data_IF_257485377666
#
_entry.id   IF_257485377666
#
_cell.length_a   1.000
_cell.length_b   1.000
_cell.length_c   1.000
_cell.angle_alpha   90.00
_cell.angle_beta   90.00
_cell.angle_gamma   90.00
#
_symmetry.space_group_name_H-M   'P 1'
#
loop_
_entity.id
_entity.type
_entity.pdbx_description
1 polymer ?
2 polymer ?
3 non-polymer ?
4 non-polymer ?
5 non-polymer ?
6 water ?
#
# COMPACT_ATOMS: atom_id res chain seq x y z
N UNK A 1 -3.24 -16.13 -1.69
CA UNK A 1 -4.31 -15.75 -2.65
C UNK A 1 -5.56 -16.64 -2.59
N UNK A 2 -5.39 -17.94 -2.44
CA UNK A 2 -6.56 -18.76 -2.19
C UNK A 2 -7.24 -18.42 -0.84
N UNK A 3 -6.41 -18.05 0.15
CA UNK A 3 -6.80 -17.37 1.39
C UNK A 3 -6.19 -16.02 1.41
N UNK A 4 -7.02 -15.00 1.63
CA UNK A 4 -6.58 -13.66 1.88
C UNK A 4 -6.68 -13.30 3.34
N UNK A 5 -5.73 -12.50 3.83
CA UNK A 5 -5.70 -12.02 5.22
C UNK A 5 -5.73 -10.53 5.20
N UNK A 6 -6.74 -9.97 5.87
CA UNK A 6 -6.97 -8.56 5.93
C UNK A 6 -7.12 -8.12 7.38
N UNK A 7 -6.85 -6.86 7.62
CA UNK A 7 -6.97 -6.25 8.94
C UNK A 7 -6.35 -4.85 8.94
N UNK A 8 -6.84 -3.99 9.86
CA UNK A 8 -6.25 -2.67 10.03
C UNK A 8 -4.76 -2.82 10.32
N UNK A 9 -4.00 -1.77 10.00
CA UNK A 9 -2.62 -1.61 10.50
C UNK A 9 -2.57 -1.92 12.01
N UNK A 10 -1.56 -2.69 12.38
CA UNK A 10 -1.22 -3.07 13.74
C UNK A 10 -2.10 -4.21 14.32
N UNK A 11 -2.92 -4.85 13.51
CA UNK A 11 -3.80 -5.93 14.00
C UNK A 11 -3.02 -7.18 14.37
N UNK A 12 -1.96 -7.42 13.60
CA UNK A 12 -1.03 -8.53 13.78
C UNK A 12 -0.86 -9.42 12.58
N UNK A 13 -1.17 -8.92 11.37
CA UNK A 13 -1.08 -9.74 10.18
C UNK A 13 0.33 -10.23 9.84
N UNK A 14 1.28 -9.34 9.88
CA UNK A 14 2.65 -9.69 9.57
C UNK A 14 3.19 -10.72 10.63
N UNK A 15 2.84 -10.46 11.91
CA UNK A 15 3.15 -11.39 13.00
C UNK A 15 2.63 -12.79 12.76
N UNK A 16 1.39 -12.90 12.34
CA UNK A 16 0.80 -14.23 12.06
C UNK A 16 1.56 -14.91 10.90
N UNK A 17 1.86 -14.18 9.87
CA UNK A 17 2.58 -14.77 8.73
C UNK A 17 3.90 -15.25 9.10
N UNK A 18 4.62 -14.57 10.01
CA UNK A 18 5.89 -15.15 10.44
C UNK A 18 5.74 -16.42 11.18
N UNK A 19 4.62 -16.62 11.86
CA UNK A 19 4.27 -17.99 12.35
C UNK A 19 4.10 -19.04 11.26
N UNK A 20 3.48 -18.66 10.16
CA UNK A 20 3.24 -19.59 9.06
C UNK A 20 4.49 -19.79 8.21
N UNK A 21 5.39 -18.80 8.19
CA UNK A 21 6.67 -18.95 7.49
C UNK A 21 7.63 -19.84 8.26
N UNK A 28 15.45 -12.50 -1.11
CA UNK A 28 14.48 -11.41 -1.27
C UNK A 28 15.21 -10.35 -2.07
N UNK A 29 14.56 -9.85 -3.13
CA UNK A 29 15.16 -8.94 -4.11
C UNK A 29 14.32 -7.69 -4.24
N UNK A 30 14.96 -6.52 -4.41
CA UNK A 30 14.21 -5.27 -4.39
C UNK A 30 13.26 -5.14 -5.56
N UNK A 31 12.03 -4.75 -5.25
CA UNK A 31 11.01 -4.45 -6.25
C UNK A 31 10.27 -3.19 -5.83
N UNK A 32 10.17 -2.23 -6.76
CA UNK A 32 9.34 -1.06 -6.51
C UNK A 32 7.88 -1.47 -6.50
N UNK A 33 7.18 -1.08 -5.47
CA UNK A 33 5.80 -1.46 -5.37
C UNK A 33 5.35 -1.88 -4.03
N UNK A 34 4.25 -2.62 -4.03
CA UNK A 34 3.59 -3.00 -2.79
C UNK A 34 4.42 -4.06 -2.08
N UNK A 35 4.32 -4.05 -0.75
CA UNK A 35 5.07 -5.00 0.11
C UNK A 35 4.33 -6.31 0.24
N UNK A 36 4.48 -7.14 -0.77
CA UNK A 36 3.77 -8.40 -0.86
C UNK A 36 4.19 -9.38 0.23
N UNK A 37 3.23 -9.84 0.98
CA UNK A 37 3.48 -10.90 2.02
C UNK A 37 2.64 -12.07 1.72
N UNK A 38 3.30 -13.19 1.45
CA UNK A 38 2.59 -14.35 1.05
C UNK A 38 3.38 -15.55 1.48
N UNK A 39 2.64 -16.62 1.72
CA UNK A 39 3.22 -17.89 2.13
C UNK A 39 2.37 -19.05 1.65
N UNK A 40 2.99 -20.23 1.49
CA UNK A 40 2.24 -21.49 1.30
C UNK A 40 2.15 -22.17 2.63
N UNK A 41 0.94 -22.45 3.08
CA UNK A 41 0.81 -23.16 4.30
C UNK A 41 -0.06 -24.35 4.07
N UNK A 42 0.51 -25.56 4.24
CA UNK A 42 -0.27 -26.78 4.09
C UNK A 42 -0.80 -26.85 2.66
N UNK A 43 0.05 -26.49 1.70
CA UNK A 43 -0.33 -26.47 0.28
C UNK A 43 -1.44 -25.47 -0.14
N UNK A 44 -1.63 -24.40 0.59
CA UNK A 44 -2.64 -23.40 0.23
C UNK A 44 -1.95 -22.03 0.27
N UNK A 45 -2.12 -21.19 -0.74
CA UNK A 45 -1.50 -19.86 -0.67
C UNK A 45 -2.30 -18.91 0.24
N UNK A 46 -1.58 -18.24 1.15
CA UNK A 46 -2.12 -17.18 2.04
C UNK A 46 -1.43 -15.89 1.69
N UNK A 47 -2.17 -14.83 1.41
CA UNK A 47 -1.60 -13.57 1.08
C UNK A 47 -2.26 -12.47 1.89
N UNK A 48 -1.46 -11.58 2.44
CA UNK A 48 -1.99 -10.42 3.12
C UNK A 48 -2.43 -9.49 2.01
N UNK A 49 -3.66 -9.01 2.12
CA UNK A 49 -4.21 -8.08 1.16
C UNK A 49 -4.31 -6.76 1.87
N UNK A 50 -3.51 -5.78 1.45
CA UNK A 50 -3.42 -4.45 2.07
C UNK A 50 -4.56 -3.59 1.61
N UNK A 51 -5.44 -3.26 2.54
CA UNK A 51 -6.66 -2.48 2.20
C UNK A 51 -6.50 -0.98 2.37
N UNK A 52 -5.29 -0.54 2.56
CA UNK A 52 -5.01 0.83 2.88
C UNK A 52 -5.28 1.92 1.87
N UNK A 53 -5.50 1.66 0.60
CA UNK A 53 -5.91 2.86 -0.21
C UNK A 53 -7.34 3.45 -0.06
N UNK A 54 -7.66 4.39 -0.95
CA UNK A 54 -8.99 4.91 -1.19
C UNK A 54 -9.91 3.89 -1.86
N UNK A 55 -11.21 4.14 -1.76
CA UNK A 55 -12.25 3.35 -2.40
C UNK A 55 -12.05 3.28 -3.88
N UNK A 56 -11.57 4.35 -4.46
CA UNK A 56 -11.48 4.48 -5.91
C UNK A 56 -10.66 3.43 -6.62
N UNK A 57 -9.71 2.83 -5.94
CA UNK A 57 -8.83 1.85 -6.58
C UNK A 57 -9.24 0.39 -6.29
N UNK A 58 -10.29 0.18 -5.50
CA UNK A 58 -10.84 -1.19 -5.31
C UNK A 58 -11.31 -1.92 -6.56
N UNK A 59 -11.90 -1.29 -7.58
CA UNK A 59 -12.26 -1.95 -8.85
C UNK A 59 -11.09 -2.71 -9.52
N UNK A 60 -9.87 -2.26 -9.28
CA UNK A 60 -8.71 -2.88 -9.85
C UNK A 60 -8.46 -4.23 -9.29
N UNK A 61 -8.99 -4.48 -8.12
CA UNK A 61 -8.71 -5.68 -7.38
C UNK A 61 -9.36 -6.97 -7.95
N UNK A 62 -10.47 -6.77 -8.64
CA UNK A 62 -11.49 -7.79 -8.78
C UNK A 62 -10.98 -9.17 -9.23
N UNK A 63 -10.19 -9.19 -10.29
CA UNK A 63 -9.80 -10.47 -10.90
C UNK A 63 -9.00 -11.24 -9.94
N UNK A 64 -8.29 -10.53 -9.06
CA UNK A 64 -7.42 -11.23 -8.08
C UNK A 64 -8.17 -12.15 -7.10
N UNK A 65 -9.44 -11.86 -6.84
CA UNK A 65 -10.25 -12.55 -5.91
C UNK A 65 -10.99 -13.73 -6.52
N UNK A 66 -10.90 -13.92 -7.83
CA UNK A 66 -11.63 -15.02 -8.49
C UNK A 66 -11.29 -16.41 -7.89
N UNK A 67 -10.06 -16.62 -7.52
CA UNK A 67 -9.67 -17.91 -6.94
C UNK A 67 -9.69 -17.90 -5.42
N UNK A 68 -10.19 -16.82 -4.82
CA UNK A 68 -10.12 -16.71 -3.38
C UNK A 68 -11.31 -17.43 -2.72
N UNK A 69 -11.02 -18.39 -1.85
CA UNK A 69 -12.02 -19.23 -1.18
C UNK A 69 -12.16 -18.93 0.28
N UNK A 70 -11.17 -18.28 0.86
CA UNK A 70 -11.27 -17.91 2.26
C UNK A 70 -10.68 -16.54 2.59
N UNK A 71 -11.28 -15.93 3.60
CA UNK A 71 -10.88 -14.62 4.08
C UNK A 71 -10.60 -14.74 5.58
N UNK A 72 -9.35 -14.50 5.96
CA UNK A 72 -9.00 -14.22 7.35
C UNK A 72 -9.05 -12.72 7.66
N UNK A 73 -9.86 -12.33 8.65
CA UNK A 73 -9.90 -10.99 9.18
C UNK A 73 -9.26 -10.92 10.59
N UNK A 74 -8.21 -10.14 10.72
CA UNK A 74 -7.44 -10.03 11.95
C UNK A 74 -7.81 -8.69 12.60
N UNK A 75 -8.18 -8.74 13.87
CA UNK A 75 -8.48 -7.53 14.63
C UNK A 75 -7.72 -7.45 15.93
N UNK A 76 -7.24 -6.24 16.24
CA UNK A 76 -6.61 -5.96 17.51
C UNK A 76 -7.73 -5.88 18.56
N UNK A 77 -7.85 -6.93 19.37
CA UNK A 77 -8.92 -6.99 20.36
C UNK A 77 -8.73 -6.02 21.52
N UNK A 78 -7.54 -5.52 21.70
CA UNK A 78 -7.25 -4.50 22.68
C UNK A 78 -7.57 -3.05 22.18
N UNK A 79 -7.97 -2.89 20.92
CA UNK A 79 -8.12 -1.57 20.34
C UNK A 79 -9.61 -1.21 20.26
N UNK A 80 -10.12 -0.71 21.38
CA UNK A 80 -11.51 -0.27 21.45
C UNK A 80 -11.83 0.94 20.56
N UNK A 81 -10.89 1.84 20.35
CA UNK A 81 -11.17 3.04 19.53
C UNK A 81 -11.29 2.78 18.05
N UNK A 82 -10.66 1.71 17.54
CA UNK A 82 -10.75 1.44 16.15
C UNK A 82 -11.59 0.21 15.82
N UNK A 83 -12.36 -0.30 16.75
CA UNK A 83 -13.08 -1.54 16.45
C UNK A 83 -14.16 -1.33 15.37
N UNK A 84 -14.75 -0.19 15.38
CA UNK A 84 -15.79 0.12 14.38
C UNK A 84 -15.22 0.31 13.04
N UNK A 85 -14.02 0.88 12.94
CA UNK A 85 -13.34 1.00 11.68
C UNK A 85 -12.94 -0.39 11.17
N UNK A 86 -12.64 -1.30 12.08
CA UNK A 86 -12.34 -2.66 11.65
C UNK A 86 -13.60 -3.29 11.07
N UNK A 87 -14.71 -3.14 11.78
CA UNK A 87 -16.02 -3.63 11.29
C UNK A 87 -16.31 -3.18 9.86
N UNK A 88 -16.15 -1.90 9.61
CA UNK A 88 -16.41 -1.31 8.29
C UNK A 88 -15.54 -1.93 7.22
N UNK A 89 -14.26 -2.16 7.54
CA UNK A 89 -13.38 -2.85 6.61
C UNK A 89 -13.73 -4.32 6.32
N UNK A 90 -14.01 -5.10 7.36
CA UNK A 90 -14.53 -6.43 7.19
C UNK A 90 -15.75 -6.38 6.25
N UNK A 91 -16.65 -5.45 6.49
CA UNK A 91 -17.86 -5.50 5.73
C UNK A 91 -17.59 -5.15 4.27
N UNK A 92 -16.66 -4.22 4.05
CA UNK A 92 -16.22 -3.89 2.68
C UNK A 92 -15.70 -5.08 1.98
N UNK A 93 -14.86 -5.85 2.64
CA UNK A 93 -14.35 -7.04 2.01
C UNK A 93 -15.47 -8.08 1.71
N UNK A 94 -16.38 -8.26 2.68
CA UNK A 94 -17.46 -9.22 2.49
C UNK A 94 -18.43 -8.76 1.40
N UNK A 95 -18.40 -7.49 1.02
CA UNK A 95 -19.23 -6.96 -0.07
C UNK A 95 -18.64 -7.14 -1.48
N UNK A 96 -17.43 -7.61 -1.57
CA UNK A 96 -16.83 -7.83 -2.86
C UNK A 96 -17.59 -8.99 -3.51
N UNK A 97 -18.08 -8.76 -4.71
CA UNK A 97 -18.77 -9.79 -5.48
C UNK A 97 -18.02 -11.11 -5.55
N UNK A 98 -16.72 -11.01 -5.82
CA UNK A 98 -15.88 -12.21 -6.01
C UNK A 98 -15.65 -13.00 -4.71
N UNK A 99 -15.95 -12.40 -3.56
CA UNK A 99 -15.80 -13.07 -2.29
C UNK A 99 -17.16 -13.47 -1.72
N UNK A 100 -18.20 -13.50 -2.56
CA UNK A 100 -19.57 -13.84 -2.09
C UNK A 100 -19.62 -15.17 -1.32
N UNK A 101 -18.90 -16.17 -1.77
CA UNK A 101 -18.97 -17.49 -1.14
C UNK A 101 -17.77 -17.81 -0.23
N UNK A 102 -16.86 -16.85 -0.05
CA UNK A 102 -15.69 -17.02 0.79
C UNK A 102 -16.08 -17.37 2.22
N UNK A 103 -15.34 -18.34 2.73
CA UNK A 103 -15.40 -18.72 4.13
C UNK A 103 -14.69 -17.61 4.93
N UNK A 104 -15.23 -17.19 6.05
CA UNK A 104 -14.61 -16.16 6.92
C UNK A 104 -14.08 -16.72 8.26
N UNK A 105 -12.79 -16.53 8.51
CA UNK A 105 -12.19 -16.73 9.82
C UNK A 105 -11.74 -15.43 10.43
N UNK A 106 -12.24 -15.10 11.61
CA UNK A 106 -11.84 -13.90 12.32
C UNK A 106 -10.86 -14.30 13.43
N UNK A 107 -9.67 -13.71 13.43
CA UNK A 107 -8.73 -13.84 14.53
C UNK A 107 -8.91 -12.66 15.45
N UNK A 108 -9.43 -12.96 16.63
CA UNK A 108 -9.59 -11.96 17.68
C UNK A 108 -8.25 -11.86 18.38
N UNK A 109 -7.34 -11.02 17.88
CA UNK A 109 -5.92 -11.15 18.24
C UNK A 109 -5.56 -10.31 19.46
N UNK A 110 -4.40 -10.54 20.03
CA UNK A 110 -3.87 -9.81 21.19
C UNK A 110 -4.69 -10.11 22.49
N UNK A 111 -5.11 -11.37 22.61
CA UNK A 111 -5.90 -11.86 23.75
C UNK A 111 -4.95 -12.00 24.97
N UNK A 112 -3.64 -11.94 24.77
CA UNK A 112 -2.71 -11.91 25.89
C UNK A 112 -2.79 -10.62 26.69
N UNK A 113 -3.25 -9.54 26.07
CA UNK A 113 -3.24 -8.25 26.75
C UNK A 113 -4.34 -8.23 27.80
N UNK A 114 -3.96 -7.76 29.01
CA UNK A 114 -4.82 -7.87 30.19
C UNK A 114 -6.24 -7.40 30.02
N UNK A 115 -6.40 -6.31 29.29
CA UNK A 115 -7.69 -5.68 29.11
C UNK A 115 -8.34 -5.81 27.70
N UNK A 116 -7.87 -6.75 26.91
CA UNK A 116 -8.46 -6.96 25.58
C UNK A 116 -9.95 -7.33 25.66
N UNK A 117 -10.73 -6.87 24.68
CA UNK A 117 -12.09 -7.39 24.50
C UNK A 117 -12.07 -8.89 24.20
N UNK A 118 -13.00 -9.63 24.78
CA UNK A 118 -13.03 -11.07 24.54
C UNK A 118 -13.73 -11.38 23.20
N UNK A 119 -13.65 -12.63 22.78
CA UNK A 119 -14.25 -13.04 21.52
C UNK A 119 -15.71 -12.73 21.41
N UNK A 120 -16.49 -12.89 22.52
CA UNK A 120 -17.92 -12.56 22.45
C UNK A 120 -18.18 -11.11 22.13
N UNK A 121 -17.48 -10.23 22.80
CA UNK A 121 -17.57 -8.79 22.53
C UNK A 121 -17.11 -8.41 21.09
N UNK A 122 -16.00 -8.97 20.63
CA UNK A 122 -15.52 -8.76 19.28
C UNK A 122 -16.57 -9.21 18.27
N UNK A 123 -17.22 -10.34 18.58
CA UNK A 123 -18.27 -10.87 17.71
C UNK A 123 -19.38 -9.85 17.54
N UNK A 124 -19.84 -9.28 18.67
CA UNK A 124 -20.90 -8.26 18.64
C UNK A 124 -20.46 -7.10 17.79
N UNK A 125 -19.26 -6.60 18.08
CA UNK A 125 -18.78 -5.35 17.51
C UNK A 125 -18.38 -5.39 16.10
N UNK A 126 -17.96 -6.54 15.63
CA UNK A 126 -17.71 -6.74 14.19
C UNK A 126 -18.97 -7.18 13.41
N UNK A 127 -20.09 -7.37 14.13
CA UNK A 127 -21.37 -7.67 13.50
C UNK A 127 -21.48 -9.10 12.96
N UNK A 128 -20.73 -10.05 13.53
CA UNK A 128 -20.73 -11.38 12.94
C UNK A 128 -22.06 -12.02 13.01
N UNK A 129 -22.82 -11.74 14.08
CA UNK A 129 -24.13 -12.37 14.22
C UNK A 129 -25.17 -11.99 13.14
N UNK A 130 -24.92 -10.90 12.43
CA UNK A 130 -25.74 -10.44 11.28
C UNK A 130 -25.41 -11.18 9.96
N UNK A 131 -24.26 -11.84 9.90
CA UNK A 131 -23.84 -12.62 8.75
C UNK A 131 -24.49 -14.02 8.70
N UNK A 132 -25.76 -14.00 8.42
CA UNK A 132 -26.59 -15.20 8.42
C UNK A 132 -26.36 -16.21 7.26
N UNK A 133 -25.94 -15.73 6.06
CA UNK A 133 -25.63 -16.59 4.87
C UNK A 133 -24.12 -16.75 4.59
N UNK A 134 -23.33 -16.73 5.64
CA UNK A 134 -21.89 -16.78 5.46
C UNK A 134 -21.36 -17.83 6.39
N UNK A 135 -20.39 -18.65 5.96
CA UNK A 135 -19.77 -19.61 6.86
C UNK A 135 -18.61 -18.93 7.63
N UNK A 136 -18.78 -18.69 8.91
CA UNK A 136 -17.78 -17.95 9.71
C UNK A 136 -17.45 -18.58 11.05
N UNK A 137 -16.28 -18.19 11.56
CA UNK A 137 -15.76 -18.64 12.83
C UNK A 137 -14.88 -17.55 13.40
N UNK A 138 -14.94 -17.38 14.72
CA UNK A 138 -14.06 -16.52 15.43
C UNK A 138 -13.17 -17.30 16.37
N UNK A 139 -11.89 -16.96 16.35
CA UNK A 139 -10.85 -17.62 17.15
C UNK A 139 -10.11 -16.58 17.88
N UNK A 140 -10.05 -16.78 19.18
CA UNK A 140 -9.15 -16.08 20.10
C UNK A 140 -7.70 -16.40 19.84
N UNK A 141 -6.87 -15.38 19.62
CA UNK A 141 -5.45 -15.60 19.36
C UNK A 141 -4.46 -14.70 20.05
N UNK A 142 -3.25 -15.24 20.25
CA UNK A 142 -2.09 -14.41 20.55
C UNK A 142 -1.06 -14.73 19.48
N UNK A 143 -0.89 -13.85 18.51
CA UNK A 143 -0.01 -14.07 17.35
C UNK A 143 1.48 -14.11 17.73
N UNK A 144 1.87 -13.42 18.78
CA UNK A 144 3.26 -13.45 19.22
C UNK A 144 3.63 -14.81 19.78
N UNK A 145 2.76 -15.42 20.56
CA UNK A 145 3.06 -16.77 21.16
C UNK A 145 2.63 -17.88 20.21
N UNK A 146 1.67 -17.57 19.34
CA UNK A 146 1.08 -18.55 18.45
C UNK A 146 -0.22 -19.19 18.94
N UNK A 147 -0.58 -18.91 20.17
CA UNK A 147 -1.77 -19.54 20.70
C UNK A 147 -3.03 -19.19 19.83
N UNK A 148 -3.82 -20.21 19.54
CA UNK A 148 -5.06 -20.07 18.77
C UNK A 148 -4.95 -20.08 17.28
N UNK A 149 -3.79 -19.74 16.75
CA UNK A 149 -3.63 -19.67 15.32
C UNK A 149 -3.94 -20.94 14.59
N UNK A 150 -3.33 -22.04 15.03
CA UNK A 150 -3.44 -23.28 14.28
C UNK A 150 -4.83 -23.87 14.46
N UNK A 151 -5.48 -23.64 15.59
CA UNK A 151 -6.86 -24.06 15.80
C UNK A 151 -7.78 -23.36 14.78
N UNK A 152 -7.61 -22.05 14.59
CA UNK A 152 -8.36 -21.35 13.58
C UNK A 152 -8.08 -21.81 12.18
N UNK A 153 -6.81 -21.98 11.86
CA UNK A 153 -6.45 -22.44 10.48
C UNK A 153 -6.95 -23.83 10.18
N UNK A 154 -7.01 -24.65 11.20
CA UNK A 154 -7.50 -26.02 11.05
C UNK A 154 -8.99 -26.01 10.73
N UNK A 155 -9.76 -25.18 11.44
CA UNK A 155 -11.19 -24.98 11.12
C UNK A 155 -11.35 -24.54 9.63
N UNK A 156 -10.59 -23.51 9.24
CA UNK A 156 -10.68 -22.95 7.88
C UNK A 156 -10.34 -23.98 6.82
N UNK A 157 -9.23 -24.70 7.02
CA UNK A 157 -8.79 -25.87 6.19
C UNK A 157 -9.92 -26.85 5.94
N UNK A 158 -10.56 -27.22 7.02
CA UNK A 158 -11.64 -28.15 6.94
C UNK A 158 -12.86 -27.57 6.19
N UNK A 159 -13.16 -26.28 6.32
CA UNK A 159 -14.27 -25.72 5.60
C UNK A 159 -14.05 -25.73 4.08
N UNK A 160 -12.80 -25.65 3.67
CA UNK A 160 -12.48 -25.61 2.25
C UNK A 160 -12.61 -26.96 1.58
N UNK A 161 -12.58 -28.06 2.34
CA UNK A 161 -13.24 -29.36 2.05
C UNK A 161 -12.54 -30.56 2.69
N UNK B 8 33.69 30.46 9.17
CA UNK B 8 32.19 30.49 9.18
C UNK B 8 31.58 29.64 8.04
N UNK B 9 32.38 29.42 6.98
CA UNK B 9 32.01 28.60 5.81
C UNK B 9 32.22 27.09 6.05
N UNK B 10 33.39 26.73 6.61
CA UNK B 10 33.68 25.31 6.95
C UNK B 10 32.68 24.81 8.03
N UNK B 11 32.34 25.72 8.93
CA UNK B 11 31.38 25.54 10.01
C UNK B 11 29.92 25.33 9.53
N UNK B 12 29.47 26.15 8.59
CA UNK B 12 28.11 26.04 8.03
C UNK B 12 28.01 24.73 7.24
N UNK B 13 29.05 24.37 6.49
CA UNK B 13 29.13 23.12 5.74
C UNK B 13 29.08 21.90 6.63
N UNK B 14 29.71 22.00 7.81
CA UNK B 14 29.66 20.90 8.79
C UNK B 14 28.24 20.74 9.37
N UNK B 15 27.56 21.85 9.66
CA UNK B 15 26.20 21.77 10.14
C UNK B 15 25.28 21.20 9.07
N UNK B 16 25.53 21.56 7.81
CA UNK B 16 24.73 21.06 6.68
C UNK B 16 24.88 19.55 6.55
N UNK B 17 26.12 19.07 6.59
CA UNK B 17 26.42 17.63 6.53
C UNK B 17 25.75 16.87 7.69
N UNK B 18 25.80 17.46 8.89
CA UNK B 18 25.15 16.84 10.06
C UNK B 18 23.62 16.81 9.88
N UNK B 19 23.02 17.85 9.27
CA UNK B 19 21.57 17.85 9.05
C UNK B 19 21.11 16.73 8.14
N UNK B 20 21.90 16.51 7.10
CA UNK B 20 21.61 15.45 6.14
C UNK B 20 21.72 14.09 6.82
N UNK B 21 22.76 13.90 7.66
CA UNK B 21 22.92 12.62 8.39
C UNK B 21 21.70 12.41 9.27
N UNK B 22 21.31 13.44 10.02
CA UNK B 22 20.15 13.37 10.89
C UNK B 22 18.87 13.16 10.12
N UNK B 23 18.80 13.70 8.90
CA UNK B 23 17.60 13.42 8.07
C UNK B 23 17.53 11.96 7.76
N UNK B 24 18.66 11.39 7.40
CA UNK B 24 18.61 9.98 6.95
C UNK B 24 18.17 9.05 8.09
N UNK B 25 18.48 9.44 9.30
CA UNK B 25 18.13 8.63 10.48
C UNK B 25 16.69 8.81 10.88
N UNK B 26 16.28 10.09 10.89
CA UNK B 26 14.92 10.44 11.23
C UNK B 26 14.59 11.70 10.46
N UNK B 27 13.94 11.56 9.31
CA UNK B 27 13.57 12.75 8.51
C UNK B 27 13.10 13.99 9.33
N UNK B 28 12.05 13.84 10.14
CA UNK B 28 11.50 14.93 10.97
C UNK B 28 12.60 15.72 11.71
N UNK B 29 13.41 14.92 12.41
CA UNK B 29 14.41 15.38 13.31
C UNK B 29 15.50 16.10 12.51
N UNK B 30 15.87 15.55 11.35
CA UNK B 30 16.88 16.20 10.52
C UNK B 30 16.37 17.53 9.97
N UNK B 31 15.09 17.58 9.56
CA UNK B 31 14.49 18.83 9.08
C UNK B 31 14.46 19.84 10.23
N UNK B 32 14.09 19.38 11.42
CA UNK B 32 14.06 20.16 12.69
C UNK B 32 15.43 20.76 12.99
N UNK B 33 16.50 20.03 12.69
CA UNK B 33 17.88 20.46 12.95
C UNK B 33 18.27 21.54 11.94
N UNK B 34 17.87 21.33 10.69
CA UNK B 34 18.21 22.27 9.64
C UNK B 34 17.51 23.58 9.91
N UNK B 35 16.23 23.54 10.25
CA UNK B 35 15.39 24.74 10.46
C UNK B 35 15.87 25.50 11.68
N UNK B 36 16.15 24.79 12.78
CA UNK B 36 16.60 25.46 14.01
C UNK B 36 17.98 26.10 13.85
N UNK B 37 18.80 25.56 12.95
CA UNK B 37 20.16 26.02 12.71
C UNK B 37 20.21 26.95 11.49
N UNK B 38 19.05 27.34 10.96
CA UNK B 38 18.96 28.42 9.98
C UNK B 38 19.58 28.06 8.62
N UNK B 39 19.51 26.78 8.30
CA UNK B 39 20.02 26.31 7.03
C UNK B 39 18.89 25.91 6.06
N UNK B 40 17.65 26.07 6.49
CA UNK B 40 16.49 25.70 5.68
C UNK B 40 15.28 26.46 6.21
N UNK B 41 14.53 27.10 5.29
CA UNK B 41 13.26 27.74 5.63
C UNK B 41 12.25 26.65 5.88
N UNK B 42 11.48 26.79 6.95
CA UNK B 42 10.46 25.82 7.34
C UNK B 42 9.12 25.93 6.58
N UNK B 43 9.16 25.90 5.25
CA UNK B 43 7.95 25.88 4.43
C UNK B 43 7.94 24.62 3.58
N UNK B 44 6.78 24.06 3.31
CA UNK B 44 6.70 22.91 2.40
C UNK B 44 7.48 23.10 1.07
N UNK B 45 7.47 24.31 0.52
CA UNK B 45 8.08 24.55 -0.77
C UNK B 45 9.57 24.42 -0.61
N UNK B 46 10.11 25.01 0.46
CA UNK B 46 11.56 25.04 0.62
C UNK B 46 12.08 23.67 1.08
N UNK B 47 11.28 22.96 1.88
CA UNK B 47 11.68 21.61 2.30
C UNK B 47 11.70 20.72 1.05
N UNK B 48 10.69 20.80 0.18
CA UNK B 48 10.60 19.92 -0.99
C UNK B 48 11.79 20.19 -1.92
N UNK B 49 12.12 21.49 -2.10
CA UNK B 49 13.29 21.86 -2.90
C UNK B 49 14.60 21.30 -2.33
N UNK B 50 14.65 21.17 -1.00
CA UNK B 50 15.83 20.62 -0.32
C UNK B 50 15.96 19.13 -0.61
N UNK B 51 14.84 18.43 -0.56
CA UNK B 51 14.80 17.01 -0.90
C UNK B 51 15.06 16.71 -2.35
N UNK B 52 14.54 17.51 -3.27
CA UNK B 52 14.54 17.18 -4.68
C UNK B 52 15.97 17.17 -5.16
N UNK B 53 16.46 15.98 -5.51
CA UNK B 53 17.84 15.76 -5.97
C UNK B 53 18.91 16.20 -4.93
N UNK B 54 18.55 16.10 -3.65
CA UNK B 54 19.44 16.52 -2.59
C UNK B 54 20.59 15.53 -2.39
N UNK B 55 21.81 16.06 -2.46
CA UNK B 55 23.04 15.30 -2.23
C UNK B 55 22.97 14.75 -0.79
N UNK B 56 23.46 13.53 -0.61
CA UNK B 56 23.60 12.97 0.73
C UNK B 56 22.30 12.58 1.45
N UNK B 57 21.18 12.57 0.73
CA UNK B 57 19.91 12.21 1.32
C UNK B 57 19.55 10.80 0.85
N UNK B 58 19.19 9.95 1.79
CA UNK B 58 18.77 8.59 1.48
C UNK B 58 17.40 8.59 0.86
N UNK B 59 17.26 8.08 -0.36
CA UNK B 59 15.99 8.09 -1.05
C UNK B 59 14.85 7.35 -0.32
N UNK B 60 15.15 6.35 0.49
CA UNK B 60 14.14 5.68 1.29
C UNK B 60 13.62 6.59 2.45
N UNK B 61 14.53 7.33 3.04
CA UNK B 61 14.14 8.40 3.97
C UNK B 61 13.27 9.46 3.32
N UNK B 62 13.63 9.90 2.12
CA UNK B 62 12.86 10.87 1.42
C UNK B 62 11.45 10.32 1.23
N UNK B 63 11.36 9.08 0.75
CA UNK B 63 10.06 8.45 0.58
C UNK B 63 9.24 8.25 1.80
N UNK B 64 9.90 7.93 2.88
CA UNK B 64 9.25 7.73 4.14
C UNK B 64 8.65 9.09 4.62
N UNK B 65 9.42 10.16 4.46
CA UNK B 65 9.02 11.47 4.89
C UNK B 65 7.83 11.94 4.07
N UNK B 66 7.90 11.72 2.75
CA UNK B 66 6.82 12.13 1.84
C UNK B 66 5.53 11.32 2.03
N UNK B 67 5.65 10.12 2.59
CA UNK B 67 4.52 9.26 2.78
C UNK B 67 3.81 9.43 4.15
N UNK B 68 4.27 10.34 5.01
CA UNK B 68 3.56 10.52 6.31
C UNK B 68 2.24 11.26 6.03
N UNK B 69 1.24 11.01 6.87
CA UNK B 69 -0.12 11.58 6.74
C UNK B 69 -0.31 12.98 7.26
N UNK B 70 0.63 13.43 8.10
CA UNK B 70 0.59 14.78 8.68
C UNK B 70 0.45 15.83 7.57
N UNK B 71 -0.28 16.92 7.83
CA UNK B 71 -0.56 17.87 6.78
C UNK B 71 0.72 18.51 6.23
N UNK B 72 1.71 18.74 7.08
CA UNK B 72 2.96 19.35 6.63
C UNK B 72 3.50 18.44 5.52
N UNK B 73 3.56 17.16 5.78
CA UNK B 73 4.17 16.20 4.84
C UNK B 73 3.39 16.11 3.53
N UNK B 74 2.05 16.21 3.58
CA UNK B 74 1.24 16.19 2.38
C UNK B 74 1.45 17.46 1.53
N UNK B 75 1.67 18.58 2.20
CA UNK B 75 2.06 19.82 1.51
C UNK B 75 3.44 19.75 0.88
N UNK B 76 4.39 19.14 1.58
CA UNK B 76 5.71 18.91 1.01
C UNK B 76 5.54 17.97 -0.20
N UNK B 77 4.71 16.95 -0.06
CA UNK B 77 4.57 15.97 -1.13
C UNK B 77 4.08 16.66 -2.40
N UNK B 78 3.07 17.49 -2.29
CA UNK B 78 2.57 18.22 -3.42
C UNK B 78 3.60 19.19 -4.00
N UNK B 79 4.36 19.90 -3.16
CA UNK B 79 5.38 20.81 -3.70
C UNK B 79 6.51 20.03 -4.33
N UNK B 80 6.73 18.82 -3.84
CA UNK B 80 7.79 17.96 -4.37
C UNK B 80 7.37 17.44 -5.71
N UNK B 81 6.13 17.00 -5.81
CA UNK B 81 5.59 16.59 -7.10
C UNK B 81 5.69 17.79 -8.08
N UNK B 82 5.44 18.98 -7.60
CA UNK B 82 5.39 20.19 -8.43
C UNK B 82 6.71 20.54 -9.09
N UNK B 83 7.81 19.99 -8.60
CA UNK B 83 9.15 20.23 -9.11
C UNK B 83 9.48 19.44 -10.35
N UNK B 84 8.64 18.43 -10.62
CA UNK B 84 8.90 17.50 -11.67
C UNK B 84 8.32 18.05 -12.92
N UNK B 85 8.91 17.63 -14.03
CA UNK B 85 8.50 18.06 -15.32
C UNK B 85 8.01 16.91 -16.13
N UNK B 86 6.70 16.79 -16.31
CA UNK B 86 6.18 15.57 -16.94
C UNK B 86 5.63 15.80 -18.35
N UNK B 87 5.80 16.98 -18.91
CA UNK B 87 5.22 17.33 -20.22
C UNK B 87 5.80 16.42 -21.29
N UNK B 88 4.96 16.01 -22.23
CA UNK B 88 5.34 15.23 -23.40
C UNK B 88 5.78 13.80 -23.06
N UNK B 89 5.60 13.35 -21.81
CA UNK B 89 5.90 12.00 -21.42
C UNK B 89 4.63 11.18 -21.38
N UNK B 90 4.72 9.87 -21.68
CA UNK B 90 3.60 9.00 -21.42
C UNK B 90 3.60 8.65 -19.95
N UNK B 91 2.60 7.95 -19.46
CA UNK B 91 2.47 7.81 -17.98
C UNK B 91 3.61 7.07 -17.37
N UNK B 92 4.02 6.03 -18.05
CA UNK B 92 5.11 5.25 -17.52
C UNK B 92 6.41 6.00 -17.52
N UNK B 93 6.74 6.66 -18.62
CA UNK B 93 7.94 7.49 -18.65
C UNK B 93 7.94 8.52 -17.50
N UNK B 94 6.81 9.16 -17.24
CA UNK B 94 6.70 10.13 -16.14
C UNK B 94 6.84 9.49 -14.77
N UNK B 95 6.22 8.34 -14.61
CA UNK B 95 6.37 7.61 -13.35
C UNK B 95 7.82 7.19 -13.16
N UNK B 96 8.55 6.88 -14.20
CA UNK B 96 9.96 6.43 -14.05
C UNK B 96 10.79 7.59 -13.52
N UNK B 97 10.47 8.80 -13.98
CA UNK B 97 11.11 10.01 -13.45
C UNK B 97 10.74 10.30 -12.02
N UNK B 98 9.44 10.22 -11.68
CA UNK B 98 8.96 10.54 -10.33
C UNK B 98 9.58 9.56 -9.34
N UNK B 99 9.55 8.31 -9.75
CA UNK B 99 10.01 7.22 -8.85
C UNK B 99 11.53 7.03 -8.80
N UNK B 100 12.28 7.84 -9.52
CA UNK B 100 13.73 7.87 -9.29
C UNK B 100 14.04 8.89 -8.19
N UNK B 101 13.13 9.87 -7.96
CA UNK B 101 13.43 10.96 -7.05
C UNK B 101 13.40 10.52 -5.58
N UNK B 102 12.78 9.37 -5.32
CA UNK B 102 12.62 8.84 -3.97
C UNK B 102 12.23 7.37 -4.06
N UNK B 103 12.45 6.60 -2.98
CA UNK B 103 12.01 5.21 -2.88
C UNK B 103 10.55 5.10 -2.42
N UNK B 104 9.71 4.60 -3.32
CA UNK B 104 8.30 4.38 -3.06
C UNK B 104 8.18 3.46 -1.86
N UNK B 105 7.42 3.88 -0.86
CA UNK B 105 7.06 2.99 0.22
C UNK B 105 6.23 1.83 -0.30
N UNK B 106 6.11 0.86 0.57
CA UNK B 106 5.47 -0.41 0.28
C UNK B 106 4.00 -0.50 0.72
N UNK B 107 3.53 0.45 1.51
CA UNK B 107 2.21 0.43 2.11
C UNK B 107 1.22 1.03 1.11
N UNK B 108 0.08 0.37 0.91
CA UNK B 108 -0.88 0.82 -0.07
C UNK B 108 -1.37 2.22 0.25
N UNK B 109 -1.62 2.53 1.51
CA UNK B 109 -2.14 3.89 1.84
C UNK B 109 -1.24 5.02 1.29
N UNK B 110 0.05 4.80 1.42
CA UNK B 110 1.06 5.78 1.01
C UNK B 110 1.14 5.80 -0.51
N UNK B 111 1.26 4.63 -1.17
CA UNK B 111 1.28 4.58 -2.64
C UNK B 111 0.09 5.24 -3.26
N UNK B 112 -1.04 4.99 -2.65
CA UNK B 112 -2.26 5.63 -3.07
C UNK B 112 -2.16 7.14 -3.12
N UNK B 113 -1.79 7.74 -1.99
CA UNK B 113 -1.73 9.20 -1.88
C UNK B 113 -0.68 9.77 -2.81
N UNK B 114 0.43 9.03 -2.97
CA UNK B 114 1.45 9.50 -3.86
C UNK B 114 1.04 9.42 -5.30
N UNK B 115 0.27 8.40 -5.69
CA UNK B 115 -0.17 8.29 -7.07
C UNK B 115 -1.17 9.38 -7.36
N UNK B 116 -2.05 9.69 -6.41
CA UNK B 116 -3.02 10.77 -6.66
C UNK B 116 -2.32 12.12 -6.83
N UNK B 117 -1.34 12.36 -5.98
CA UNK B 117 -0.59 13.62 -6.14
C UNK B 117 0.15 13.68 -7.48
N UNK B 118 0.76 12.58 -7.93
CA UNK B 118 1.48 12.50 -9.15
C UNK B 118 0.56 12.74 -10.28
N UNK B 119 -0.62 12.10 -10.20
CA UNK B 119 -1.69 12.36 -11.17
C UNK B 119 -2.10 13.79 -11.46
N UNK B 120 -2.32 14.59 -10.44
CA UNK B 120 -2.71 16.00 -10.61
C UNK B 120 -1.66 16.75 -11.46
N UNK B 121 -0.38 16.56 -11.17
CA UNK B 121 0.70 17.18 -11.93
C UNK B 121 0.83 16.59 -13.33
N UNK B 122 0.66 15.27 -13.48
CA UNK B 122 0.71 14.65 -14.81
C UNK B 122 -0.31 15.29 -15.73
N UNK B 123 -1.55 15.50 -15.22
CA UNK B 123 -2.63 16.04 -16.03
C UNK B 123 -2.40 17.51 -16.31
N UNK B 124 -1.83 18.23 -15.35
CA UNK B 124 -1.53 19.64 -15.56
C UNK B 124 -0.44 19.76 -16.62
N UNK B 125 0.56 18.86 -16.61
CA UNK B 125 1.64 18.93 -17.62
C UNK B 125 1.15 18.50 -18.98
N UNK B 126 0.15 17.62 -19.00
CA UNK B 126 -0.32 16.98 -20.21
C UNK B 126 -1.83 17.06 -20.31
N UNK B 127 -2.36 18.27 -20.50
CA UNK B 127 -3.81 18.43 -20.52
C UNK B 127 -4.39 17.65 -21.71
N UNK B 128 -5.55 17.05 -21.56
CA UNK B 128 -6.14 16.40 -22.72
C UNK B 128 -5.68 15.00 -22.99
N UNK B 129 -4.66 14.52 -22.30
CA UNK B 129 -4.27 13.14 -22.43
C UNK B 129 -5.35 12.25 -21.74
N UNK B 130 -5.78 12.65 -20.55
CA UNK B 130 -6.85 11.99 -19.80
C UNK B 130 -8.01 12.96 -19.58
N UNK B 131 -9.23 12.43 -19.56
CA UNK B 131 -10.45 13.21 -19.34
C UNK B 131 -10.67 13.73 -17.90
N UNK B 132 -10.10 13.06 -16.89
CA UNK B 132 -10.19 13.53 -15.49
C UNK B 132 -8.93 13.15 -14.74
N UNK B 133 -8.63 13.79 -13.62
CA UNK B 133 -7.46 13.38 -12.86
C UNK B 133 -7.68 12.00 -12.24
N UNK B 134 -8.91 11.67 -11.88
CA UNK B 134 -9.17 10.35 -11.29
C UNK B 134 -8.78 9.24 -12.25
N UNK B 135 -9.07 9.39 -13.54
CA UNK B 135 -8.64 8.34 -14.48
C UNK B 135 -7.13 8.12 -14.48
N UNK B 136 -6.40 9.23 -14.50
CA UNK B 136 -4.93 9.24 -14.42
C UNK B 136 -4.43 8.59 -13.13
N UNK B 137 -5.08 8.92 -12.03
CA UNK B 137 -4.68 8.40 -10.70
C UNK B 137 -4.93 6.88 -10.57
N UNK B 138 -6.08 6.42 -10.99
CA UNK B 138 -6.39 4.97 -10.93
C UNK B 138 -5.46 4.18 -11.89
N UNK B 139 -5.24 4.68 -13.09
CA UNK B 139 -4.31 4.04 -14.07
C UNK B 139 -2.90 3.98 -13.53
N UNK B 140 -2.45 5.10 -12.91
CA UNK B 140 -1.13 5.16 -12.28
C UNK B 140 -1.05 4.12 -11.19
N UNK B 141 -2.10 4.00 -10.38
CA UNK B 141 -2.04 2.99 -9.34
C UNK B 141 -1.96 1.60 -9.95
N UNK B 142 -2.69 1.37 -11.03
CA UNK B 142 -2.65 0.03 -11.70
C UNK B 142 -1.29 -0.29 -12.29
N UNK B 143 -0.52 0.75 -12.62
CA UNK B 143 0.88 0.53 -13.06
C UNK B 143 1.84 0.07 -11.97
N UNK B 144 1.67 0.65 -10.77
CA UNK B 144 2.36 0.23 -9.59
C UNK B 144 1.94 -1.19 -9.30
N UNK B 145 0.63 -1.49 -9.39
CA UNK B 145 0.24 -2.95 -9.24
C UNK B 145 0.92 -3.81 -10.25
N UNK B 146 0.96 -3.38 -11.50
CA UNK B 146 1.57 -4.21 -12.57
C UNK B 146 3.04 -4.37 -12.35
N UNK B 147 3.76 -3.33 -11.97
CA UNK B 147 5.19 -3.57 -11.67
C UNK B 147 5.49 -4.58 -10.53
N UNK B 148 4.67 -4.50 -9.46
CA UNK B 148 4.75 -5.48 -8.38
C UNK B 148 4.35 -6.81 -8.92
N UNK B 149 3.26 -6.89 -9.64
CA UNK B 149 2.80 -8.26 -10.12
C UNK B 149 3.85 -8.98 -10.96
N UNK B 150 4.36 -8.30 -11.95
CA UNK B 150 5.37 -8.82 -12.85
C UNK B 150 6.69 -9.08 -12.21
N UNK B 151 7.20 -8.20 -11.36
CA UNK B 151 8.61 -8.26 -10.99
C UNK B 151 8.91 -8.64 -9.55
N UNK B 152 7.93 -8.68 -8.67
CA UNK B 152 8.10 -9.23 -7.35
C UNK B 152 7.99 -10.71 -7.45
N UNK B 153 9.05 -11.46 -7.17
CA UNK B 153 9.01 -12.89 -7.33
C UNK B 153 8.06 -13.64 -6.39
N UNK B 154 7.61 -12.97 -5.35
CA UNK B 154 6.63 -13.62 -4.44
C UNK B 154 5.26 -13.75 -5.09
N UNK B 155 4.97 -12.94 -6.09
CA UNK B 155 3.75 -13.04 -6.85
C UNK B 155 3.97 -14.20 -7.87
N UNK B 156 3.25 -15.29 -7.63
CA UNK B 156 3.40 -16.54 -8.30
C UNK B 156 3.00 -16.56 -9.74
N UNK B 157 1.78 -16.06 -10.03
CA UNK B 157 1.23 -16.05 -11.37
C UNK B 157 1.12 -14.59 -11.75
N UNK B 158 1.52 -14.31 -12.97
CA UNK B 158 1.64 -12.93 -13.39
C UNK B 158 0.52 -12.52 -14.31
N UNK B 159 0.07 -11.25 -14.24
CA UNK B 159 -0.81 -10.81 -15.26
C UNK B 159 -0.29 -10.80 -16.65
N UNK B 160 -1.02 -11.45 -17.57
CA UNK B 160 -0.81 -11.17 -19.01
C UNK B 160 -1.36 -9.81 -19.39
N UNK B 161 -1.03 -9.41 -20.63
CA UNK B 161 -1.60 -8.16 -21.17
C UNK B 161 -3.08 -8.10 -20.93
N UNK B 162 -3.75 -9.20 -21.33
CA UNK B 162 -5.18 -9.26 -21.30
C UNK B 162 -5.75 -8.96 -19.89
N UNK B 163 -5.18 -9.54 -18.85
CA UNK B 163 -5.59 -9.20 -17.47
C UNK B 163 -5.44 -7.69 -17.17
N UNK B 164 -4.33 -7.11 -17.62
CA UNK B 164 -4.06 -5.69 -17.41
C UNK B 164 -5.06 -4.81 -18.11
N UNK B 165 -5.42 -5.16 -19.35
CA UNK B 165 -6.38 -4.33 -20.07
C UNK B 165 -7.74 -4.48 -19.36
N UNK B 166 -8.07 -5.67 -18.91
CA UNK B 166 -9.33 -5.91 -18.31
C UNK B 166 -9.46 -5.22 -16.95
N UNK B 167 -8.35 -5.15 -16.23
CA UNK B 167 -8.34 -4.54 -14.89
C UNK B 167 -8.78 -3.08 -14.96
N UNK B 168 -8.39 -2.44 -16.04
CA UNK B 168 -8.67 -1.01 -16.27
C UNK B 168 -9.94 -0.69 -17.04
N UNK B 169 -10.77 -1.70 -17.27
CA UNK B 169 -12.10 -1.45 -17.88
C UNK B 169 -12.87 -0.47 -17.03
N UNK B 170 -13.39 0.58 -17.66
CA UNK B 170 -14.31 1.48 -17.00
C UNK B 170 -13.71 2.63 -16.20
N UNK B 171 -12.37 2.72 -16.17
CA UNK B 171 -11.74 3.74 -15.31
C UNK B 171 -11.82 5.15 -15.91
N UNK B 172 -12.20 5.21 -17.15
CA UNK B 172 -12.24 6.41 -17.88
C UNK B 172 -13.64 7.02 -17.81
N UNK B 173 -14.05 7.38 -16.59
CA UNK B 173 -15.36 7.97 -16.31
C UNK B 173 -16.48 7.05 -16.81
N UNK B 174 -16.34 5.75 -16.49
CA UNK B 174 -17.27 4.72 -16.91
C UNK B 174 -16.85 3.91 -18.13
N UNK B 175 -16.06 4.52 -19.02
CA UNK B 175 -15.67 3.92 -20.27
C UNK B 175 -14.25 3.37 -20.21
N UNK B 176 -13.76 2.94 -21.34
CA UNK B 176 -12.49 2.24 -21.45
C UNK B 176 -11.49 3.16 -22.08
N UNK B 177 -10.24 3.07 -21.65
CA UNK B 177 -9.14 3.67 -22.39
C UNK B 177 -8.82 2.84 -23.66
N UNK B 178 -8.16 3.47 -24.64
CA UNK B 178 -7.81 2.74 -25.86
C UNK B 178 -6.87 1.59 -25.51
N UNK B 179 -7.14 0.44 -26.08
CA UNK B 179 -6.28 -0.74 -25.81
C UNK B 179 -4.77 -0.54 -26.07
N UNK B 180 -4.46 0.24 -27.10
CA UNK B 180 -3.05 0.51 -27.45
C UNK B 180 -2.30 1.31 -26.34
N UNK B 181 -2.97 2.25 -25.70
CA UNK B 181 -2.37 3.02 -24.61
C UNK B 181 -2.04 2.00 -23.47
N UNK B 182 -2.98 1.13 -23.13
CA UNK B 182 -2.70 0.15 -22.05
C UNK B 182 -1.62 -0.82 -22.42
N UNK B 183 -1.62 -1.24 -23.69
CA UNK B 183 -0.61 -2.18 -24.12
C UNK B 183 0.80 -1.57 -24.06
N UNK B 184 0.92 -0.33 -24.49
CA UNK B 184 2.19 0.40 -24.43
C UNK B 184 2.70 0.50 -22.99
N UNK B 185 1.81 0.68 -22.00
CA UNK B 185 2.24 0.79 -20.60
C UNK B 185 2.67 -0.62 -20.16
N UNK B 186 1.84 -1.59 -20.49
CA UNK B 186 2.15 -3.00 -20.09
C UNK B 186 3.49 -3.46 -20.59
N UNK B 187 3.70 -3.30 -21.89
CA UNK B 187 4.99 -3.70 -22.51
C UNK B 187 6.17 -2.96 -21.94
N UNK B 188 6.02 -1.65 -21.65
CA UNK B 188 7.12 -0.94 -21.01
C UNK B 188 7.57 -1.52 -19.67
N UNK B 189 6.60 -1.75 -18.77
CA UNK B 189 6.86 -2.30 -17.46
C UNK B 189 7.38 -3.77 -17.61
N UNK B 190 6.74 -4.53 -18.49
CA UNK B 190 7.15 -5.96 -18.65
C UNK B 190 8.61 -6.06 -18.97
N UNK B 191 9.10 -5.20 -19.86
CA UNK B 191 10.47 -5.34 -20.32
C UNK B 191 11.44 -4.47 -19.58
N UNK B 192 10.94 -3.59 -18.69
CA UNK B 192 11.82 -2.82 -17.86
C UNK B 192 11.12 -2.42 -16.53
N UNK B 193 11.43 -3.13 -15.44
CA UNK B 193 10.89 -2.82 -14.12
C UNK B 193 11.29 -1.38 -13.73
N UNK B 194 10.49 -0.75 -12.87
CA UNK B 194 10.92 0.48 -12.24
C UNK B 194 12.27 0.20 -11.56
N UNK B 195 13.25 1.07 -11.82
CA UNK B 195 14.62 0.88 -11.30
C UNK B 195 14.61 1.16 -9.82
N UNK B 196 15.46 0.52 -9.05
CA UNK B 196 15.60 0.78 -7.61
C UNK B 196 16.49 2.00 -7.49
N UNK B 197 16.03 3.08 -6.90
CA UNK B 197 16.79 4.33 -6.94
C UNK B 197 18.03 4.32 -6.11
N UNK B 198 19.01 5.08 -6.58
CA UNK B 198 20.29 5.22 -5.93
C UNK B 198 20.35 6.68 -5.51
N UNK B 199 20.91 6.88 -4.33
CA UNK B 199 21.14 8.19 -3.72
C UNK B 199 21.95 9.18 -4.60
N UNK B 200 21.50 10.45 -4.65
CA UNK B 200 22.13 11.66 -5.26
C UNK B 200 21.45 12.14 -6.58
X LIG C 1 2.17 -5.84 8.46
X LIG D 1 0.12 -5.59 10.97
X LIG D 1 0.97 -6.49 10.03
X LIG D 1 -1.31 -6.15 10.96
X LIG D 1 0.14 -4.14 10.63
X LIG D 1 0.63 -5.85 12.48
X LIG D 1 1.98 -6.51 13.05
X LIG D 1 2.01 -7.97 12.84
X LIG D 1 3.08 -5.65 12.49
X LIG D 1 1.78 -6.28 14.63
X LIG D 1 1.73 -4.95 15.14
X LIG D 1 2.29 -4.99 16.57
X LIG D 1 1.51 -5.80 17.45
X LIG D 1 3.70 -5.54 16.65
X LIG D 1 4.43 -4.73 17.54
X LIG D 1 3.50 -6.95 17.11
X LIG D 1 4.56 -7.62 17.79
X LIG D 1 2.31 -6.83 18.03
X LIG D 1 1.50 -7.98 18.13
X LIG D 1 1.00 -8.80 17.08
X LIG D 1 0.22 -9.72 17.62
X LIG D 1 0.19 -9.50 18.97
X LIG D 1 -0.46 -10.12 20.06
X LIG D 1 -1.18 -11.09 19.96
X LIG D 1 -0.23 -9.66 21.32
X LIG D 1 0.56 -8.56 21.54
X LIG D 1 0.60 -8.00 22.78
X LIG D 1 1.18 -7.95 20.50
X LIG D 1 0.99 -8.43 19.25
X LIG E 1 -4.44 -1.93 -3.22
X LIG E 1 -3.99 -3.42 -3.36
X LIG E 1 -3.27 -3.44 -4.71
X LIG E 1 -2.88 -3.54 -2.40
X LIG E 1 -2.08 -4.75 -3.05
X LIG E 1 -2.64 -4.87 -4.47
X LIG E 1 -1.50 -5.12 -5.54
X LIG E 1 -1.54 -6.16 -6.47
X LIG E 1 -0.39 -6.26 -7.29
X LIG E 1 0.39 -7.59 -6.92
X LIG E 1 -0.56 -8.83 -7.19
X LIG E 1 -0.50 -9.75 -5.96
X LIG E 1 -1.26 -11.19 -6.18
X LIG E 1 -1.06 -9.06 -4.72
X LIG E 1 -0.55 -9.20 -3.48
X LIG E 1 0.20 -10.21 -3.28
X LIG E 1 -0.93 -8.24 -2.49
X LIG E 1 -1.83 -7.28 -3.06
X LIG E 1 -2.47 -6.02 -2.29
X LIG E 1 -1.96 -6.00 -0.94
#
# INVERSE_FOLDING_TARGET
>A
MRILMVGLDAAGKTTILYKLKLGEIVTTIPTIGFNVETVEYKNISFTVWDVGGQDKIRPLWRHYFQNTQGLIFVVDSNDRERVNEAREELMRMLAEDELRDAVLLVFANKQDLPNAMNAAEITDKLGLHSLRHRNWYIQATCATSGDGLYEGLDWLSNQLRNQK
>B
LEANEGSKTLQRNRKMAMGRKKFNMDPKKGIQFLVENELLQNTPEEIARFLYKGEGLNKTAIGDYLGEREELNLAVLHAFVDLHEFTDLNLVQALRQFLWSFRLPGEAQKIDRMMEAFAQRYCLCNPGVFQSTDTCYVLSYSVIMLNTDLHNPNVRDKMGLERFVAMNRGINEGGDLPEELLRNLYDSIRNEPFKIPEDDGND
>C hetero
1 MG MG
>D hetero
1 GDP PB O1B O2B O3B O3A PA O1A O2A O5' C5' C4' O4' C3' O3' C2' O2' C1' N9 C8 N7 C5 C6 O6 N1 C2 N2 N3 C4
>E hetero
1 AFB OC7 C7 C8 C6 C5 C9 C10 C11 C12 C13 C14 C15 C16 O16 C1 OC1 C2 C3 C4 OC4
#
